data_IF_359110561679
#
_entry.id   IF_359110561679
#
_cell.length_a   1.000
_cell.length_b   1.000
_cell.length_c   1.000
_cell.angle_alpha   90.00
_cell.angle_beta   90.00
_cell.angle_gamma   90.00
#
_symmetry.space_group_name_H-M   'P 1'
#
loop_
_entity.id
_entity.type
_entity.pdbx_description
1 polymer ?
#
# COMPACT_ATOMS: atom_id res chain seq x y z
N UNK A 1 13.14 -30.70 30.50
CA UNK A 1 12.68 -29.51 31.14
C UNK A 1 13.05 -28.50 30.00
N UNK A 2 11.61 -27.95 29.62
CA UNK A 2 11.85 -26.81 28.88
C UNK A 2 11.99 -25.34 29.73
N UNK A 3 13.61 -25.06 29.82
CA UNK A 3 13.72 -23.71 29.82
C UNK A 3 13.46 -22.45 29.57
N UNK A 4 12.12 -21.84 29.96
CA UNK A 4 11.58 -20.84 29.76
C UNK A 4 12.24 -19.79 30.23
N UNK A 5 13.15 -19.11 30.06
CA UNK A 5 14.37 -18.20 30.29
C UNK A 5 13.34 -16.86 30.62
N UNK A 6 12.85 -16.69 31.64
CA UNK A 6 11.96 -15.76 32.02
C UNK A 6 11.92 -14.22 32.49
N UNK A 7 14.00 -14.07 32.49
CA UNK A 7 14.68 -13.00 32.37
C UNK A 7 13.85 -11.81 30.60
N UNK A 8 13.52 -12.13 29.60
CA UNK A 8 12.94 -11.74 28.82
C UNK A 8 11.47 -11.25 28.82
N UNK A 9 10.75 -11.32 30.41
CA UNK A 9 9.85 -10.94 30.72
C UNK A 9 10.08 -9.91 31.53
N UNK A 10 11.15 -10.17 32.45
CA UNK A 10 11.36 -8.93 33.57
C UNK A 10 11.83 -7.83 32.63
N UNK A 11 12.60 -7.73 31.55
CA UNK A 11 13.36 -6.44 30.88
C UNK A 11 11.72 -5.45 30.29
N UNK A 12 10.87 -6.00 30.14
CA UNK A 12 9.43 -5.13 29.10
C UNK A 12 8.82 -4.79 30.41
N UNK A 13 8.97 -5.20 32.02
CA UNK A 13 8.00 -4.85 33.15
C UNK A 13 8.48 -3.28 33.24
N UNK A 14 10.02 -3.13 33.18
CA UNK A 14 10.45 -1.84 33.57
C UNK A 14 10.14 -0.58 32.74
N UNK A 15 9.95 -0.90 31.61
CA UNK A 15 9.69 -0.06 30.74
C UNK A 15 8.47 0.94 30.67
N UNK A 16 7.85 1.39 31.44
CA UNK A 16 6.63 2.23 31.73
C UNK A 16 6.73 3.53 30.78
N UNK A 17 7.82 4.23 30.74
CA UNK A 17 7.89 5.45 29.94
C UNK A 17 7.88 5.85 28.66
N UNK A 18 7.13 6.63 28.14
CA UNK A 18 7.26 6.59 26.89
C UNK A 18 9.02 7.51 26.45
N UNK A 19 8.96 6.71 25.08
CA UNK A 19 10.41 6.62 24.48
C UNK A 19 10.68 8.84 23.87
N UNK A 20 11.67 9.21 24.45
CA UNK A 20 12.01 10.69 24.59
C UNK A 20 12.27 10.59 22.76
N UNK A 21 12.31 12.11 22.04
CA UNK A 21 12.24 12.87 21.10
C UNK A 21 14.13 12.32 20.52
N UNK A 22 15.19 12.39 21.23
CA UNK A 22 16.18 12.04 21.04
C UNK A 22 16.07 10.33 20.19
N UNK A 23 15.74 9.60 21.09
CA UNK A 23 15.45 7.77 21.18
C UNK A 23 14.37 7.50 19.91
N UNK A 24 13.82 8.40 19.35
CA UNK A 24 12.69 8.34 18.05
C UNK A 24 13.82 8.42 17.25
N UNK A 25 14.46 9.93 17.12
CA UNK A 25 15.06 10.39 16.00
C UNK A 25 16.17 9.32 15.64
N UNK A 26 17.38 8.48 16.38
CA UNK A 26 18.49 7.53 16.91
C UNK A 26 17.79 6.67 15.86
N UNK A 27 16.21 5.72 16.24
CA UNK A 27 15.93 5.01 15.38
C UNK A 27 15.38 5.41 13.90
N UNK A 28 14.59 6.40 13.24
CA UNK A 28 14.32 6.78 12.33
C UNK A 28 15.97 7.03 11.73
N UNK A 29 17.31 7.21 12.26
CA UNK A 29 18.38 7.33 11.60
C UNK A 29 18.74 5.65 11.41
N UNK A 30 18.44 4.96 12.50
CA UNK A 30 18.88 2.97 11.62
C UNK A 30 17.72 2.41 10.88
N UNK A 31 16.92 3.53 10.29
CA UNK A 31 15.86 2.86 9.63
C UNK A 31 14.60 2.17 10.53
N UNK A 32 14.26 2.03 11.66
CA UNK A 32 13.86 1.46 12.38
C UNK A 32 12.67 2.51 12.65
N UNK A 33 11.54 2.51 11.20
CA UNK A 33 10.21 3.29 11.60
C UNK A 33 8.72 2.37 11.53
N UNK A 34 8.07 2.84 12.15
CA UNK A 34 6.57 2.17 11.97
C UNK A 34 5.94 2.47 10.55
N UNK A 35 5.57 1.02 9.76
CA UNK A 35 5.20 1.65 8.44
C UNK A 35 3.89 0.28 7.74
N UNK A 36 3.03 0.67 8.17
CA UNK A 36 1.65 -0.40 7.75
C UNK A 36 2.06 -0.49 5.85
N UNK A 37 1.99 -1.48 5.79
CA UNK A 37 2.42 -1.98 4.38
C UNK A 37 1.32 -1.92 3.48
N UNK A 38 -0.22 -2.13 4.25
CA UNK A 38 -1.14 -2.73 3.90
C UNK A 38 -1.74 -1.70 3.36
N UNK A 39 -2.13 -0.06 4.19
CA UNK A 39 -2.80 1.13 4.60
C UNK A 39 -2.21 1.73 2.89
N UNK A 40 -1.24 1.89 2.47
CA UNK A 40 -0.99 2.69 1.36
C UNK A 40 -1.34 1.68 -0.01
N UNK A 41 -0.85 0.61 0.04
CA UNK A 41 -1.62 -0.37 -0.95
C UNK A 41 -3.03 -0.26 -1.38
N UNK A 42 -4.02 -0.54 0.08
CA UNK A 42 -5.16 -0.57 -0.47
C UNK A 42 -5.70 1.16 -0.65
N UNK A 43 -5.30 1.76 0.01
CA UNK A 43 -5.46 3.42 -0.61
C UNK A 43 -5.23 3.76 -2.10
N UNK A 44 -4.34 3.12 -2.92
CA UNK A 44 -3.89 3.46 -3.71
C UNK A 44 -4.47 2.57 -4.99
N UNK A 45 -4.84 0.96 -4.28
CA UNK A 45 -6.03 0.39 -4.78
C UNK A 45 -7.28 0.98 -5.47
N UNK A 46 -7.95 1.38 -3.93
CA UNK A 46 -9.18 2.32 -4.45
C UNK A 46 -9.13 3.65 -4.98
N UNK A 47 -7.94 4.38 -5.05
CA UNK A 47 -7.89 5.62 -5.92
C UNK A 47 -7.80 4.96 -7.41
N UNK A 48 -7.25 3.78 -7.86
CA UNK A 48 -6.83 3.38 -8.91
C UNK A 48 -8.73 3.25 -9.66
N UNK A 49 -9.34 2.56 -9.04
CA UNK A 49 -10.50 2.07 -9.05
C UNK A 49 -11.32 3.24 -9.66
N UNK A 50 -11.21 4.24 -8.40
CA UNK A 50 -12.04 5.26 -8.63
C UNK A 50 -11.69 6.14 -9.69
N UNK A 51 -10.47 6.69 -10.32
CA UNK A 51 -9.55 6.88 -11.46
C UNK A 51 -10.25 6.10 -12.85
N UNK A 52 -10.15 5.13 -12.68
CA UNK A 52 -10.75 3.98 -13.83
C UNK A 52 -12.63 4.76 -13.89
N UNK A 53 -13.20 5.05 -13.01
CA UNK A 53 -14.47 5.69 -13.16
C UNK A 53 -14.85 7.09 -13.77
N UNK A 54 -13.97 7.71 -12.98
CA UNK A 54 -13.81 9.05 -13.57
C UNK A 54 -13.07 9.02 -15.11
N UNK A 55 -12.02 8.71 -15.67
CA UNK A 55 -11.09 8.80 -16.60
C UNK A 55 -11.88 7.49 -17.51
N UNK A 56 -12.41 6.65 -17.09
CA UNK A 56 -13.18 5.29 -17.86
C UNK A 56 -13.84 6.11 -19.56
N UNK A 57 -14.53 7.24 -19.39
CA UNK A 57 -14.86 7.56 -20.67
C UNK A 57 -13.95 7.94 -21.84
N UNK A 58 -12.87 8.58 -21.01
CA UNK A 58 -11.77 9.00 -22.16
C UNK A 58 -11.07 7.69 -22.67
N UNK A 59 -10.75 6.82 -21.36
CA UNK A 59 -10.74 5.15 -22.40
C UNK A 59 -10.90 4.27 -22.70
N UNK A 60 -11.88 4.29 -23.04
CA UNK A 60 -13.28 4.00 -24.01
C UNK A 60 -12.71 4.83 -25.17
N UNK A 61 -13.62 6.01 -25.45
CA UNK A 61 -13.23 7.02 -26.59
C UNK A 61 -12.18 6.67 -27.33
N UNK A 62 -10.51 6.98 -26.45
CA UNK A 62 -9.61 6.72 -26.68
C UNK A 62 -9.20 4.95 -27.67
N UNK A 63 -9.56 4.23 -27.14
CA UNK A 63 -9.78 2.87 -27.85
C UNK A 63 -10.40 2.59 -28.51
N UNK A 64 -11.90 3.27 -28.80
CA UNK A 64 -12.62 3.18 -30.35
C UNK A 64 -11.77 3.91 -30.98
N UNK A 65 -11.35 4.89 -30.78
CA UNK A 65 -10.87 5.93 -31.69
C UNK A 65 -9.42 4.67 -32.94
N UNK A 66 -8.88 4.57 -31.62
CA UNK A 66 -7.79 3.13 -32.37
C UNK A 66 -8.25 2.03 -33.05
N UNK A 67 -9.19 1.48 -32.22
CA UNK A 67 -10.14 0.42 -33.24
C UNK A 67 -10.56 0.89 -34.20
N UNK A 68 -11.37 2.10 -35.03
CA UNK A 68 -11.95 2.18 -35.85
C UNK A 68 -11.42 2.82 -36.72
N UNK A 69 -9.93 3.55 -36.69
CA UNK A 69 -8.76 3.44 -37.63
C UNK A 69 -8.22 2.02 -37.80
N UNK A 70 -8.12 1.19 -37.51
CA UNK A 70 -7.66 -0.09 -38.02
C UNK A 70 -8.99 -1.35 -38.30
N UNK A 71 -10.27 -0.86 -38.24
CA UNK A 71 -11.37 -1.64 -39.30
C UNK A 71 -11.60 -0.79 -40.09
N UNK A 72 -11.99 0.80 -40.38
CA UNK A 72 -12.40 1.07 -41.14
C UNK A 72 -12.11 2.11 -41.85
N UNK A 73 -10.64 2.38 -41.50
CA UNK A 73 -9.66 3.69 -42.30
C UNK A 73 -8.33 3.10 -42.75
N UNK A 74 -7.87 1.36 -42.49
CA UNK A 74 -6.71 1.16 -43.14
C UNK A 74 -6.92 1.34 -44.77
N UNK A 75 -7.82 1.70 -45.36
CA UNK A 75 -7.33 2.16 -47.06
C UNK A 75 -7.29 3.16 -47.10
N UNK A 76 -7.22 4.30 -46.23
CA UNK A 76 -7.25 5.69 -45.88
C UNK A 76 -5.53 6.35 -45.80
N UNK A 77 -4.78 4.93 -45.24
CA UNK A 77 -3.47 5.56 -44.70
C UNK A 77 -2.57 4.43 -45.94
N UNK A 78 -1.71 4.33 -46.54
CA UNK A 78 -0.59 4.51 -47.59
C UNK A 78 0.89 3.49 -46.13
N UNK A 79 0.56 2.45 -46.10
CA UNK A 79 1.89 1.50 -45.09
C UNK A 79 3.09 1.39 -46.16
N UNK A 80 3.27 1.46 -47.42
CA UNK A 80 4.04 1.95 -47.98
C UNK A 80 4.77 3.11 -47.86
N UNK A 81 4.62 4.22 -47.31
CA UNK A 81 5.12 5.49 -46.95
C UNK A 81 5.61 4.96 -45.43
N UNK A 82 7.08 5.95 -45.10
CA UNK A 82 7.08 5.47 -43.53
C UNK A 82 6.83 6.49 -42.76
N UNK A 83 6.78 7.93 -44.03
CA UNK A 83 6.14 9.07 -42.68
C UNK A 83 4.91 8.87 -42.75
N UNK A 84 3.79 8.44 -43.12
CA UNK A 84 2.48 8.01 -42.98
C UNK A 84 2.50 6.76 -41.62
N UNK A 85 3.70 6.15 -41.45
CA UNK A 85 3.30 5.08 -40.32
C UNK A 85 4.10 5.65 -39.61
N UNK A 86 4.93 6.46 -39.39
CA UNK A 86 5.77 7.71 -38.15
C UNK A 86 4.48 8.34 -37.58
N UNK A 87 3.48 9.03 -38.49
CA UNK A 87 2.79 10.06 -37.75
C UNK A 87 1.48 9.23 -37.75
N UNK A 88 1.19 7.54 -37.76
CA UNK A 88 -0.18 6.50 -37.10
C UNK A 88 0.63 6.18 -35.57
N UNK A 89 1.83 5.62 -35.84
CA UNK A 89 2.83 5.82 -34.35
C UNK A 89 2.51 6.39 -33.60
N UNK A 90 3.13 8.39 -34.04
CA UNK A 90 3.13 8.91 -33.01
C UNK A 90 1.31 9.25 -32.70
N UNK A 91 0.33 9.24 -33.23
CA UNK A 91 -0.50 9.44 -32.71
C UNK A 91 -1.12 8.29 -32.25
N UNK A 92 -0.90 7.29 -31.81
CA UNK A 92 -1.62 6.14 -31.35
C UNK A 92 -0.91 5.85 -30.13
N UNK A 93 0.33 6.53 -30.19
CA UNK A 93 1.65 6.34 -28.48
C UNK A 93 0.65 7.81 -28.30
N UNK A 94 0.87 8.89 -28.58
CA UNK A 94 -0.38 9.92 -27.76
C UNK A 94 -1.58 9.59 -27.07
N UNK A 95 -2.41 9.17 -27.88
CA UNK A 95 -3.63 8.19 -27.14
C UNK A 95 -3.54 7.08 -26.50
N UNK A 96 -2.59 6.31 -26.05
CA UNK A 96 -2.31 5.67 -24.98
C UNK A 96 -1.81 6.15 -23.76
N UNK A 97 -0.73 7.53 -24.39
CA UNK A 97 -0.56 8.34 -22.87
C UNK A 97 -1.56 9.04 -22.77
N UNK A 98 -2.13 9.46 -23.37
CA UNK A 98 -3.58 10.23 -22.55
C UNK A 98 -4.35 9.15 -22.05
N UNK A 99 -4.85 8.08 -22.36
CA UNK A 99 -5.56 7.45 -21.45
C UNK A 99 -4.75 6.88 -20.40
N UNK A 100 -3.50 6.37 -20.44
CA UNK A 100 -2.66 6.16 -19.35
C UNK A 100 -2.29 6.84 -18.27
N UNK A 101 -1.38 7.86 -18.62
CA UNK A 101 -1.53 9.24 -18.00
C UNK A 101 -2.01 9.73 -16.69
N UNK A 102 -3.40 10.14 -16.70
CA UNK A 102 -4.30 10.28 -15.67
C UNK A 102 -4.21 9.29 -14.58
N UNK A 103 -3.96 8.09 -14.61
CA UNK A 103 -4.43 7.16 -13.64
C UNK A 103 -2.82 6.95 -12.86
N UNK A 104 -1.83 6.62 -13.67
CA UNK A 104 -0.11 6.78 -13.37
C UNK A 104 -0.25 7.78 -12.51
N UNK A 105 -0.23 9.36 -13.00
CA UNK A 105 0.11 9.90 -11.90
C UNK A 105 -0.96 9.99 -10.92
N UNK A 106 -2.25 10.20 -10.63
CA UNK A 106 -2.88 10.06 -9.12
C UNK A 106 -2.48 8.56 -8.64
N UNK A 107 -2.03 7.46 -8.81
CA UNK A 107 -1.52 6.38 -8.48
C UNK A 107 0.17 6.79 -7.81
N UNK A 108 1.09 7.56 -8.62
CA UNK A 108 2.09 7.82 -8.02
C UNK A 108 2.12 9.13 -6.76
N UNK A 109 0.88 9.92 -6.86
CA UNK A 109 0.71 11.14 -6.10
C UNK A 109 0.17 10.37 -4.80
N UNK A 110 -0.55 9.88 -4.57
CA UNK A 110 -0.87 8.99 -3.55
C UNK A 110 -0.24 7.71 -3.60
N UNK A 111 0.95 7.28 -4.07
CA UNK A 111 1.57 6.26 -3.46
C UNK A 111 2.69 7.25 -2.70
N UNK A 112 3.26 8.00 -2.97
CA UNK A 112 3.99 9.20 -2.27
C UNK A 112 3.52 9.46 -1.84
N UNK A 113 2.70 10.30 -1.30
CA UNK A 113 1.78 10.86 -0.38
C UNK A 113 1.90 10.31 0.83
N UNK A 114 0.56 8.69 0.44
CA UNK A 114 0.58 7.85 1.33
C UNK A 114 1.77 7.05 2.27
N UNK A 115 3.23 7.33 1.60
CA UNK A 115 4.15 6.68 1.89
C UNK A 115 4.87 7.94 3.13
N UNK A 116 4.50 9.55 2.58
CA UNK A 116 5.20 10.69 3.32
C UNK A 116 4.53 10.72 4.24
N UNK A 117 2.97 11.12 4.62
CA UNK A 117 2.51 10.75 5.52
C UNK A 117 2.15 9.80 6.65
N UNK A 118 2.83 8.13 6.32
CA UNK A 118 3.20 7.28 7.13
C UNK A 118 4.68 7.96 7.57
N UNK A 119 5.55 8.06 7.49
CA UNK A 119 7.20 8.02 7.96
C UNK A 119 7.63 9.63 7.56
N UNK A 120 7.18 10.17 7.15
CA UNK A 120 7.86 11.67 6.72
C UNK A 120 9.47 10.83 5.63
N UNK A 121 9.54 12.36 5.54
CA UNK A 121 11.26 12.12 4.98
C UNK A 121 12.64 11.39 6.09
N UNK A 122 12.87 10.31 5.24
CA UNK A 122 13.27 9.19 5.77
C UNK A 122 14.60 9.00 4.73
N UNK A 123 15.58 9.19 5.18
CA UNK A 123 17.25 8.77 4.42
C UNK A 123 17.98 8.34 5.35
N UNK A 124 18.12 7.18 5.32
CA UNK A 124 19.02 6.10 5.95
C UNK A 124 19.99 5.34 5.33
N UNK A 125 21.24 5.40 5.13
CA UNK A 125 22.00 4.60 4.95
C UNK A 125 22.61 3.62 5.63
N UNK A 126 22.42 2.73 7.04
CA UNK A 126 22.62 2.06 7.52
C UNK A 126 21.53 0.82 6.99
N UNK A 127 19.86 1.13 6.22
CA UNK A 127 19.35 0.22 5.77
C UNK A 127 20.11 -0.43 4.51
N UNK A 128 20.97 0.08 4.14
CA UNK A 128 21.65 -0.59 2.59
C UNK A 128 22.88 -1.23 3.07
N UNK A 129 23.42 -1.15 4.18
CA UNK A 129 24.46 -1.99 4.41
C UNK A 129 23.70 -3.28 4.24
N UNK A 130 24.60 -4.28 3.08
CA UNK A 130 24.19 -5.74 3.45
C UNK A 130 24.76 -6.35 5.04
N UNK A 131 23.42 -6.74 5.34
CA UNK A 131 23.68 -7.52 7.19
C UNK A 131 23.78 -9.14 7.04
N UNK A 132 25.12 -10.11 6.99
CA UNK A 132 24.66 -10.99 6.60
C UNK A 132 23.90 -11.88 7.61
N UNK A 133 23.82 -11.19 8.93
CA UNK A 133 22.32 -11.98 9.93
C UNK A 133 21.53 -11.99 9.40
N UNK A 134 20.82 -11.01 8.66
CA UNK A 134 20.06 -11.35 7.80
C UNK A 134 19.84 -12.60 6.35
N UNK A 135 20.98 -13.00 6.20
CA UNK A 135 20.81 -13.94 5.11
C UNK A 135 21.14 -15.79 5.86
N UNK A 136 20.63 -15.87 7.29
CA UNK A 136 20.73 -17.05 7.96
C UNK A 136 19.44 -18.06 7.76
N UNK A 137 19.58 -19.18 6.92
CA UNK A 137 17.77 -19.14 6.39
C UNK A 137 17.46 -19.97 7.91
N UNK A 138 18.01 -20.16 9.04
CA UNK A 138 17.62 -21.31 10.04
C UNK A 138 16.68 -19.65 10.58
N UNK A 139 17.29 -18.71 10.55
CA UNK A 139 16.35 -17.59 11.09
C UNK A 139 15.10 -17.29 10.55
N UNK A 140 15.73 -16.85 8.53
CA UNK A 140 14.44 -17.36 7.99
C UNK A 140 13.15 -18.09 8.35
N UNK A 141 13.56 -18.99 8.48
CA UNK A 141 12.12 -20.48 8.81
C UNK A 141 11.91 -20.09 10.06
N UNK A 142 12.47 -19.94 11.29
CA UNK A 142 12.34 -19.46 12.73
C UNK A 142 11.18 -18.41 12.51
N UNK A 143 11.29 -17.01 11.74
CA UNK A 143 10.25 -16.41 11.30
C UNK A 143 9.59 -16.64 10.90
N UNK A 144 8.99 -17.13 9.30
CA UNK A 144 8.09 -18.32 8.96
C UNK A 144 7.23 -19.00 9.77
N UNK A 145 7.74 -20.04 10.75
CA UNK A 145 6.96 -20.72 11.73
C UNK A 145 6.68 -20.11 12.85
N UNK A 146 6.77 -18.10 13.09
CA UNK A 146 6.57 -18.00 14.77
C UNK A 146 4.74 -17.71 15.04
N UNK A 147 4.77 -17.38 15.90
CA UNK A 147 3.37 -16.82 16.31
C UNK A 147 3.06 -15.46 15.97
N UNK A 148 3.88 -14.50 15.29
CA UNK A 148 3.40 -13.74 14.10
C UNK A 148 3.18 -13.77 13.49
N UNK A 149 4.00 -14.83 12.37
CA UNK A 149 3.12 -15.49 10.86
C UNK A 149 2.13 -15.78 10.87
N UNK A 150 1.81 -16.76 12.22
CA UNK A 150 0.35 -17.11 11.81
C UNK A 150 -0.90 -16.40 12.78
N UNK A 151 -0.79 -15.07 13.17
CA UNK A 151 -1.51 -14.44 13.24
C UNK A 151 -1.51 -13.22 11.84
N UNK A 152 -1.15 -13.34 10.77
CA UNK A 152 -0.66 -12.77 9.71
C UNK A 152 -1.27 -13.56 8.92
N UNK A 153 -1.28 -15.21 8.67
CA UNK A 153 -1.89 -15.90 8.16
C UNK A 153 -3.68 -15.53 8.66
N UNK A 154 -3.54 -15.06 9.60
CA UNK A 154 -5.64 -15.51 10.24
C UNK A 154 -5.92 -14.33 9.57
N UNK A 155 -5.09 -13.05 9.76
CA UNK A 155 -5.90 -11.87 8.88
C UNK A 155 -6.06 -11.82 7.76
N UNK A 156 -4.65 -13.01 7.21
CA UNK A 156 -5.20 -12.85 5.80
C UNK A 156 -6.67 -13.49 4.65
N UNK A 157 -6.54 -14.85 5.78
CA UNK A 157 -7.73 -15.71 6.12
C UNK A 157 -9.11 -14.79 6.09
N UNK A 158 -9.60 -13.84 7.02
CA UNK A 158 -10.08 -12.69 7.49
C UNK A 158 -10.39 -11.86 6.29
N UNK A 159 -9.52 -11.13 5.43
CA UNK A 159 -9.31 -10.55 4.54
C UNK A 159 -10.10 -11.03 3.37
N UNK A 160 -9.86 -12.40 2.81
CA UNK A 160 -10.28 -13.30 2.18
C UNK A 160 -11.92 -13.50 2.38
N UNK A 161 -12.05 -13.52 2.90
CA UNK A 161 -13.66 -13.78 3.75
C UNK A 161 -14.33 -12.75 3.42
N UNK A 162 -13.83 -11.61 3.61
CA UNK A 162 -14.36 -10.40 4.02
C UNK A 162 -14.19 -9.80 2.39
N UNK A 163 -13.92 -9.89 1.46
CA UNK A 163 -13.81 -9.76 -0.14
C UNK A 163 -15.02 -10.78 -0.91
N UNK A 164 -14.84 -11.91 -0.39
CA UNK A 164 -15.66 -12.93 -0.64
C UNK A 164 -16.91 -12.47 -0.51
N UNK A 165 -17.37 -12.03 0.92
CA UNK A 165 -18.78 -11.58 0.76
C UNK A 165 -19.24 -10.27 0.29
N UNK A 166 -18.29 -9.49 0.52
CA UNK A 166 -18.50 -8.44 -0.11
C UNK A 166 -18.70 -8.53 -1.40
N UNK A 167 -18.01 -8.97 -2.25
CA UNK A 167 -18.62 -9.58 -3.78
C UNK A 167 -20.08 -10.31 -3.81
N UNK A 168 -19.46 -11.08 -3.18
CA UNK A 168 -21.10 -11.88 -3.30
C UNK A 168 -22.23 -11.40 -2.60
N UNK A 169 -22.57 -10.85 -1.80
CA UNK A 169 -23.25 -9.79 -1.50
C UNK A 169 -23.66 -8.75 -2.39
N UNK A 170 -22.93 -8.11 -2.89
CA UNK A 170 -22.76 -7.37 -4.08
C UNK A 170 -23.18 -8.00 -5.58
N UNK A 171 -23.39 -9.17 -5.71
CA UNK A 171 -23.51 -9.51 -6.69
C UNK A 171 -24.75 -10.25 -6.47
N UNK A 172 -25.25 -10.75 -5.15
CA UNK A 172 -26.95 -11.13 -5.06
C UNK A 172 -27.88 -9.47 -5.27
N UNK A 173 -27.04 -8.86 -4.88
CA UNK A 173 -27.90 -7.35 -4.97
C UNK A 173 -28.18 -6.70 -6.40
N UNK A 174 -27.51 -7.49 -7.16
CA UNK A 174 -28.30 -7.02 -8.75
C UNK A 174 -28.89 -8.19 -9.77
N UNK A 175 -28.75 -9.33 -8.87
CA UNK A 175 -29.72 -9.96 -9.30
C UNK A 175 -31.22 -9.36 -9.31
N UNK A 176 -31.32 -8.49 -8.76
CA UNK A 176 -33.05 -8.11 -8.60
C UNK A 176 -32.54 -7.35 -9.81
N UNK A 177 -32.02 -6.24 -10.35
CA UNK A 177 -31.68 -5.87 -11.40
C UNK A 177 -31.51 -6.33 -13.20
N UNK A 178 -31.47 -8.00 -13.13
CA UNK A 178 -31.25 -8.35 -13.80
C UNK A 178 -32.62 -8.66 -15.03
N UNK A 179 -33.71 -8.49 -14.43
CA UNK A 179 -34.87 -8.19 -15.30
C UNK A 179 -34.82 -6.90 -16.03
N UNK A 180 -34.38 -5.87 -15.60
CA UNK A 180 -34.15 -4.73 -16.35
C UNK A 180 -33.10 -4.44 -17.77
N UNK A 181 -31.76 -5.76 -17.57
CA UNK A 181 -31.03 -5.52 -18.25
C UNK A 181 -31.07 -6.44 -19.82
N UNK A 182 -32.50 -7.13 -19.39
CA UNK A 182 -33.08 -7.75 -21.06
C UNK A 182 -33.46 -7.21 -21.75
N UNK A 183 -34.22 -5.92 -21.66
CA UNK A 183 -34.37 -5.01 -22.70
C UNK A 183 -33.81 -3.46 -23.06
N UNK A 184 -31.95 -4.23 -22.56
CA UNK A 184 -30.86 -3.03 -22.63
C UNK A 184 -30.48 -3.26 -24.32
N UNK A 185 -30.18 -1.81 -24.87
CA UNK A 185 -28.94 -2.62 -26.08
C UNK A 185 -27.92 -2.58 -25.63
N UNK A 186 -26.69 -3.24 -26.73
CA UNK A 186 -25.54 -3.77 -26.22
C UNK A 186 -25.03 -2.28 -25.27
N UNK A 187 -24.56 -1.02 -26.14
CA UNK A 187 -23.65 0.22 -25.51
C UNK A 187 -24.32 -0.17 -24.08
N UNK A 188 -25.72 1.01 -23.74
CA UNK A 188 -26.51 0.71 -22.26
C UNK A 188 -26.05 -0.29 -21.29
N UNK A 189 -26.38 -1.76 -22.07
CA UNK A 189 -25.59 -2.67 -21.18
C UNK A 189 -24.00 -3.23 -20.50
N UNK A 190 -23.50 -2.81 -21.88
CA UNK A 190 -21.60 -2.89 -21.43
C UNK A 190 -21.28 -1.77 -20.67
N UNK A 191 -21.99 -0.87 -20.54
CA UNK A 191 -21.76 0.54 -19.84
C UNK A 191 -22.28 0.28 -18.17
N UNK A 192 -23.54 -0.34 -18.19
CA UNK A 192 -23.74 -1.52 -17.02
C UNK A 192 -22.88 -2.03 -16.15
N UNK A 193 -22.78 -3.25 -16.97
CA UNK A 193 -21.73 -4.33 -16.45
C UNK A 193 -20.17 -3.77 -15.96
N UNK A 194 -19.98 -2.17 -16.75
CA UNK A 194 -18.11 -2.05 -16.26
C UNK A 194 -19.11 -1.20 -15.14
N UNK A 195 -19.90 -0.36 -14.96
CA UNK A 195 -20.08 0.35 -13.68
C UNK A 195 -20.28 -0.33 -12.69
N UNK A 196 -21.14 -1.70 -12.72
CA UNK A 196 -21.46 -2.21 -11.49
C UNK A 196 -20.59 -3.65 -11.59
N UNK A 197 -19.47 -3.65 -12.09
CA UNK A 197 -17.83 -4.42 -11.55
C UNK A 197 -16.87 -3.13 -11.16
N UNK A 198 -17.00 -2.06 -11.20
CA UNK A 198 -16.24 -0.88 -10.51
C UNK A 198 -16.62 -0.76 -8.97
N UNK A 199 -17.98 -0.19 -9.07
CA UNK A 199 -18.82 -0.53 -8.26
C UNK A 199 -18.54 -1.74 -6.72
N UNK A 200 -18.62 -2.66 -7.33
CA UNK A 200 -18.12 -4.01 -6.53
C UNK A 200 -16.66 -3.71 -5.98
N UNK A 201 -15.73 -3.45 -6.98
CA UNK A 201 -14.43 -3.29 -6.56
C UNK A 201 -14.18 -2.18 -5.60
N UNK A 202 -14.67 -1.31 -5.79
CA UNK A 202 -14.66 0.02 -5.08
C UNK A 202 -15.26 -0.43 -3.34
N UNK A 203 -16.06 -0.91 -3.18
CA UNK A 203 -16.97 -1.52 -2.33
C UNK A 203 -15.42 -2.81 -1.82
N UNK A 204 -15.31 -3.31 -2.17
CA UNK A 204 -13.81 -4.17 -1.69
C UNK A 204 -12.97 -3.20 -1.13
N UNK A 205 -12.16 -2.37 -1.78
CA UNK A 205 -11.08 -1.95 -1.72
C UNK A 205 -11.54 -0.78 -0.83
N UNK A 206 -12.78 -0.35 -0.33
CA UNK A 206 -13.08 0.57 1.03
C UNK A 206 -13.26 -0.80 2.24
N UNK A 207 -13.55 -1.41 2.00
CA UNK A 207 -13.91 -2.82 3.27
C UNK A 207 -12.55 -3.01 3.87
N UNK A 208 -11.08 -3.48 2.47
CA UNK A 208 -9.87 -3.57 2.72
C UNK A 208 -9.43 -2.24 3.41
N UNK A 209 -9.84 -1.13 3.17
CA UNK A 209 -8.98 0.16 3.65
C UNK A 209 -9.37 0.01 4.99
N UNK A 210 -10.67 0.01 5.33
CA UNK A 210 -10.75 0.12 6.76
C UNK A 210 -9.97 -0.87 7.61
N UNK A 211 -9.77 -2.63 7.16
CA UNK A 211 -9.08 -3.49 8.09
C UNK A 211 -7.62 -3.08 7.94
N UNK A 212 -7.22 -2.31 6.54
CA UNK A 212 -5.76 -1.78 7.41
C UNK A 212 -5.42 -0.42 8.10
N UNK A 213 -7.09 0.72 8.19
CA UNK A 213 -6.73 1.38 9.08
C UNK A 213 -6.37 0.72 10.63
N UNK A 214 -7.48 -0.33 10.63
CA UNK A 214 -7.35 -1.07 12.11
C UNK A 214 -5.93 -1.70 12.14
N UNK A 215 -5.32 -2.16 11.10
CA UNK A 215 -4.05 -2.87 11.21
C UNK A 215 -2.95 -1.81 11.48
N UNK A 216 -3.08 -0.52 10.91
CA UNK A 216 -1.88 0.53 11.66
C UNK A 216 -2.46 1.13 12.60
N UNK A 217 -3.39 0.98 12.75
CA UNK A 217 -3.39 1.45 14.50
C UNK A 217 -2.90 0.20 15.40
N UNK A 218 -2.81 -1.22 15.42
CA UNK A 218 -2.58 -1.75 15.76
C UNK A 218 -0.98 -2.14 15.93
N UNK A 219 -0.41 -2.10 14.62
CA UNK A 219 0.82 -1.75 14.58
C UNK A 219 1.07 -0.47 14.94
N UNK A 220 0.59 0.86 14.87
CA UNK A 220 1.02 1.85 15.70
C UNK A 220 1.17 1.85 17.44
N UNK A 221 0.12 1.16 18.34
CA UNK A 221 0.11 0.79 19.39
C UNK A 221 1.31 -0.09 19.43
N UNK A 222 1.29 -0.99 18.90
CA UNK A 222 2.63 -2.19 19.08
C UNK A 222 4.36 -1.93 19.21
N UNK A 223 4.11 -0.43 18.03
CA UNK A 223 5.65 0.09 18.28
C UNK A 223 5.88 0.67 19.45
N UNK A 224 4.76 1.97 19.60
CA UNK A 224 5.57 3.03 20.81
C UNK A 224 5.40 1.93 21.78
N UNK A 225 4.81 0.76 22.36
CA UNK A 225 4.78 -0.07 23.31
C UNK A 225 6.55 -0.83 23.03
N UNK A 226 6.71 -1.46 22.14
CA UNK A 226 7.94 -1.81 21.69
C UNK A 226 9.37 -0.65 21.77
N UNK A 227 9.36 0.48 22.00
CA UNK A 227 9.77 1.80 21.62
C UNK A 227 10.34 2.63 23.63
N UNK A 228 9.22 2.30 24.51
CA UNK A 228 9.24 2.42 25.39
C UNK A 228 10.08 2.45 26.22
N UNK A 229 10.66 2.86 27.29
CA UNK A 229 12.08 3.39 28.15
C UNK A 229 11.47 2.64 29.63
N UNK A 230 12.40 2.61 30.34
CA UNK A 230 12.89 2.56 31.78
C UNK A 230 13.44 3.83 32.54
N UNK A 231 12.98 4.14 33.38
CA UNK A 231 13.26 5.27 34.06
C UNK A 231 14.45 5.77 34.44
N UNK A 232 15.49 4.29 34.17
CA UNK A 232 16.87 4.64 34.08
C UNK A 232 17.64 5.00 33.08
N UNK A 233 17.18 4.56 31.66
CA UNK A 233 17.13 4.67 30.56
C UNK A 233 16.85 6.28 30.04
N UNK A 234 15.86 6.83 30.85
CA UNK A 234 15.49 8.58 30.34
C UNK A 234 16.78 9.27 31.22
N UNK A 235 16.84 8.74 32.55
CA UNK A 235 17.92 9.59 33.37
C UNK A 235 19.46 9.46 32.31
N UNK A 236 19.61 8.45 32.26
CA UNK A 236 20.79 8.18 31.52
C UNK A 236 20.95 8.90 29.81
N UNK A 237 20.36 9.30 29.54
CA UNK A 237 20.12 9.76 28.22
C UNK A 237 19.80 11.65 28.74
N UNK A 238 19.09 11.79 29.61
CA UNK A 238 19.40 13.08 30.10
C UNK A 238 21.08 13.52 30.22
N UNK A 239 21.43 12.66 31.36
CA UNK A 239 22.94 12.49 31.53
C UNK A 239 23.94 13.08 30.12
N UNK A 240 23.95 12.20 28.84
CA UNK A 240 24.06 12.14 28.09
C UNK A 240 23.98 13.11 27.15
N UNK A 241 23.01 14.44 27.10
CA UNK A 241 22.49 15.76 26.76
C UNK A 241 23.35 16.49 27.32
N UNK A 242 23.03 16.98 28.51
CA UNK A 242 23.71 17.77 29.23
C UNK A 242 24.75 17.68 29.94
N UNK A 243 25.84 16.56 29.39
CA UNK A 243 27.29 15.78 29.09
C UNK A 243 27.29 15.83 30.83
N UNK A 244 28.01 14.96 31.22
CA UNK A 244 28.35 14.27 32.24
C UNK A 244 29.17 15.59 33.41
N UNK A 245 28.83 15.69 34.37
CA UNK A 245 29.48 16.30 35.00
C UNK A 245 30.60 16.32 35.99
N UNK A 246 30.84 14.93 35.86
CA UNK A 246 31.89 13.97 36.24
C UNK A 246 33.26 14.40 35.53
N UNK A 247 32.89 14.38 33.75
CA UNK A 247 33.75 14.95 33.17
C UNK A 247 33.82 16.11 32.94
N UNK A 248 33.14 16.91 32.45
CA UNK A 248 33.43 18.68 32.78
C UNK A 248 34.15 18.57 33.81
N UNK A 249 34.48 18.45 35.36
CA UNK A 249 35.03 18.72 36.23
C UNK A 249 36.34 18.00 36.17
N UNK A 250 36.54 16.92 35.11
CA UNK A 250 38.20 17.02 34.75
C UNK A 250 39.03 17.67 33.94
N UNK A 251 38.53 18.23 33.37
CA UNK A 251 39.13 19.33 32.41
C UNK A 251 39.18 20.30 33.02
#
# INVERSE_FOLDING_TARGET
MININLQHFAENSDKTEKATPKKRQDLRKKGQVMQSKELPTNLILLIIFISFRVFGKNIYVGCSTILSIFLSQTSEYNFQNANEIMKLFTFISLEIVKMVAPIFIVAILVGVLSSYVQIGFLFSTEVIKPKCSKLNPINGLKRMFSTRSFFELLKSIAKVIIVGWVAWSSIQSEFINMMKLMDLSIVPLAAYLVDTALSIAIKICFALLVISIADYFFQWRKHEKDIRMSKQEIKEEYKQMEGNPEIKSKI
#
